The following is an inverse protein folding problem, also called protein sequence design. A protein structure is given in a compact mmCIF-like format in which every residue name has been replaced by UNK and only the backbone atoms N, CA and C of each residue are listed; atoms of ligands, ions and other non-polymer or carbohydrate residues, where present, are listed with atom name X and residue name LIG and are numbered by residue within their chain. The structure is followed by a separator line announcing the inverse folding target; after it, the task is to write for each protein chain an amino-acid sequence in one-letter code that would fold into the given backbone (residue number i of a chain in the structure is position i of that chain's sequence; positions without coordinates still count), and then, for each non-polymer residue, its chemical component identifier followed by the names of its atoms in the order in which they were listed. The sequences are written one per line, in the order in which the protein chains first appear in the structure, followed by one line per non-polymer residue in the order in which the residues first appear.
data_IF_804868809208
#
_entry.id   IF_804868809208
#
_cell.length_a   1.000
_cell.length_b   1.000
_cell.length_c   1.000
_cell.angle_alpha   90.00
_cell.angle_beta   90.00
_cell.angle_gamma   90.00
#
_symmetry.space_group_name_H-M   'P 1'
#
loop_
_entity.id
_entity.type
_entity.pdbx_description
1 polymer ?
#
# COMPACT_ATOMS: atom_id res chain seq x y z
N UNK A 1 -58.14 9.52 -55.97
CA UNK A 1 -57.88 8.92 -54.51
C UNK A 1 -56.85 7.83 -54.39
N UNK A 2 -56.80 6.82 -55.32
CA UNK A 2 -56.32 4.91 -55.04
C UNK A 2 -54.88 5.63 -55.89
N UNK A 3 -54.45 6.44 -56.32
CA UNK A 3 -52.97 6.86 -56.98
C UNK A 3 -51.94 7.83 -55.97
N UNK A 4 -53.05 8.25 -55.30
CA UNK A 4 -51.98 9.82 -53.81
C UNK A 4 -52.03 8.62 -52.80
N UNK A 5 -52.43 7.51 -52.57
CA UNK A 5 -52.39 6.84 -51.57
C UNK A 5 -50.90 6.15 -52.00
N UNK A 6 -50.77 5.75 -53.46
CA UNK A 6 -49.40 4.66 -53.73
C UNK A 6 -48.23 5.39 -53.42
N UNK A 7 -48.28 6.80 -53.83
CA UNK A 7 -47.68 7.90 -53.67
C UNK A 7 -46.90 8.13 -52.59
N UNK A 8 -47.79 8.58 -50.69
CA UNK A 8 -47.91 8.61 -49.66
C UNK A 8 -46.99 7.37 -49.29
N UNK A 9 -47.55 5.82 -49.53
CA UNK A 9 -46.72 5.02 -49.33
C UNK A 9 -45.24 4.49 -49.52
N UNK A 10 -44.88 4.55 -50.77
CA UNK A 10 -43.68 4.90 -51.57
C UNK A 10 -42.55 5.84 -50.66
N UNK A 11 -42.97 6.94 -50.45
CA UNK A 11 -42.54 8.14 -49.18
C UNK A 11 -41.68 7.87 -47.98
N UNK A 12 -43.00 6.92 -47.72
CA UNK A 12 -42.92 6.08 -45.99
C UNK A 12 -41.97 4.97 -45.81
N UNK A 13 -41.48 4.20 -47.17
CA UNK A 13 -40.73 3.10 -47.28
C UNK A 13 -39.18 3.79 -47.66
N UNK A 14 -38.98 5.47 -48.38
CA UNK A 14 -37.55 5.89 -47.81
C UNK A 14 -36.88 6.36 -47.04
N UNK A 15 -37.65 6.51 -46.01
CA UNK A 15 -37.51 7.02 -44.68
C UNK A 15 -37.07 5.86 -43.37
N UNK A 16 -36.82 4.71 -43.90
CA UNK A 16 -36.34 3.31 -42.95
C UNK A 16 -35.42 3.11 -43.01
N UNK A 17 -34.34 3.49 -43.80
CA UNK A 17 -33.01 3.00 -44.16
C UNK A 17 -31.67 3.62 -43.66
N UNK A 18 -32.01 5.45 -42.73
CA UNK A 18 -31.08 5.76 -42.76
C UNK A 18 -31.22 6.30 -40.65
N UNK A 19 -30.26 5.37 -40.29
CA UNK A 19 -29.98 5.58 -39.01
C UNK A 19 -29.25 4.66 -38.50
N UNK A 20 -28.33 4.06 -38.95
CA UNK A 20 -27.53 2.89 -38.29
C UNK A 20 -26.19 3.78 -38.05
N UNK A 21 -25.59 4.67 -38.22
CA UNK A 21 -24.83 5.68 -38.20
C UNK A 21 -25.05 6.90 -37.28
N UNK A 22 -26.03 6.76 -36.81
CA UNK A 22 -26.23 7.98 -35.77
C UNK A 22 -26.06 8.01 -34.37
N UNK A 23 -25.75 6.52 -33.81
CA UNK A 23 -25.76 6.43 -32.56
C UNK A 23 -24.69 5.58 -31.87
N UNK A 24 -23.17 5.85 -32.99
CA UNK A 24 -21.96 5.89 -32.43
C UNK A 24 -21.65 7.12 -31.80
N UNK A 25 -22.04 7.48 -30.76
CA UNK A 25 -21.43 8.47 -29.73
C UNK A 25 -20.33 8.16 -29.17
N UNK A 26 -19.18 8.00 -29.48
CA UNK A 26 -18.07 8.06 -28.98
C UNK A 26 -18.04 9.19 -28.09
N UNK A 27 -17.51 8.84 -26.92
CA UNK A 27 -18.08 9.89 -25.80
C UNK A 27 -16.77 10.96 -26.23
N UNK A 28 -16.89 11.93 -26.69
CA UNK A 28 -15.54 13.09 -26.70
C UNK A 28 -14.54 13.39 -25.74
N UNK A 29 -14.88 12.65 -24.32
CA UNK A 29 -14.30 12.74 -23.32
C UNK A 29 -14.01 11.59 -22.85
N UNK A 30 -13.76 10.10 -23.36
CA UNK A 30 -12.91 9.36 -22.96
C UNK A 30 -12.43 8.82 -24.18
N UNK A 31 -11.12 8.83 -23.97
CA UNK A 31 -10.13 8.27 -25.12
C UNK A 31 -10.70 6.38 -25.08
N UNK A 32 -10.31 5.60 -26.59
CA UNK A 32 -10.64 4.69 -26.11
C UNK A 32 -9.02 4.24 -25.98
N UNK A 33 -8.68 3.11 -25.08
CA UNK A 33 -7.94 2.72 -24.48
C UNK A 33 -6.55 2.59 -25.48
N UNK A 34 -7.59 1.70 -26.61
CA UNK A 34 -6.83 1.15 -27.79
C UNK A 34 -6.58 2.01 -28.63
N UNK A 35 -6.81 3.28 -28.65
CA UNK A 35 -6.41 4.72 -29.13
C UNK A 35 -5.68 5.47 -28.58
N UNK A 36 -5.82 5.16 -27.25
CA UNK A 36 -4.87 5.78 -26.26
C UNK A 36 -3.27 5.74 -26.26
N UNK A 37 -2.78 4.24 -26.42
CA UNK A 37 -1.67 3.67 -26.03
C UNK A 37 -1.15 3.29 -27.11
N UNK A 38 -0.87 4.39 -28.31
CA UNK A 38 -0.27 4.06 -29.92
C UNK A 38 0.95 4.31 -29.92
N UNK A 39 1.71 4.81 -28.82
CA UNK A 39 3.12 5.64 -28.51
C UNK A 39 3.70 5.33 -27.74
N UNK A 40 5.55 5.32 -27.71
CA UNK A 40 5.85 5.35 -26.51
C UNK A 40 5.68 6.23 -25.59
N UNK A 41 5.41 7.30 -25.74
CA UNK A 41 5.18 8.85 -25.32
C UNK A 41 3.95 8.55 -24.59
N UNK A 42 2.49 8.01 -24.96
CA UNK A 42 1.56 7.79 -24.63
C UNK A 42 1.65 6.37 -23.18
N UNK A 43 2.49 5.61 -23.50
CA UNK A 43 2.57 4.61 -22.76
C UNK A 43 3.48 4.85 -21.34
N UNK A 44 4.30 5.99 -21.63
CA UNK A 44 4.94 6.47 -20.55
C UNK A 44 4.40 7.42 -19.80
N UNK A 45 3.53 8.32 -20.36
CA UNK A 45 2.19 8.95 -19.54
C UNK A 45 1.20 8.21 -18.93
N UNK A 46 1.12 7.18 -19.47
CA UNK A 46 0.05 6.02 -18.49
C UNK A 46 0.69 4.83 -17.57
N UNK A 47 1.85 5.22 -17.92
CA UNK A 47 2.60 4.95 -16.41
C UNK A 47 2.73 5.24 -15.60
N UNK A 48 3.32 7.07 -15.69
CA UNK A 48 2.84 7.64 -14.86
C UNK A 48 1.85 7.41 -13.80
N UNK A 49 0.51 7.63 -14.64
CA UNK A 49 -0.86 7.60 -14.14
C UNK A 49 -1.25 6.14 -13.03
N UNK A 50 -0.73 5.30 -13.55
CA UNK A 50 -0.23 4.23 -12.35
C UNK A 50 0.36 4.33 -11.53
N UNK A 51 1.19 4.84 -11.55
CA UNK A 51 2.18 5.53 -10.15
C UNK A 51 1.14 7.00 -9.11
N UNK A 52 0.18 7.28 -9.91
CA UNK A 52 -0.17 8.31 -9.28
C UNK A 52 -1.27 7.83 -8.68
N UNK A 53 -1.52 6.62 -8.57
CA UNK A 53 -3.07 6.63 -8.41
C UNK A 53 -2.22 5.55 -6.60
N UNK A 54 -1.50 5.68 -6.22
CA UNK A 54 -0.54 5.40 -5.07
C UNK A 54 -0.68 6.79 -4.35
N UNK A 55 -1.21 8.13 -4.98
CA UNK A 55 -1.42 9.27 -4.13
C UNK A 55 -2.85 9.00 -3.48
N UNK A 56 -3.91 8.46 -3.84
CA UNK A 56 -4.90 9.12 -3.87
C UNK A 56 -5.35 8.32 -1.99
N UNK A 57 -6.13 8.92 -1.64
CA UNK A 57 -6.33 8.81 0.41
C UNK A 57 -6.60 7.44 0.57
N UNK A 58 -7.51 6.89 -0.44
CA UNK A 58 -7.48 5.26 0.00
C UNK A 58 -6.29 4.65 -0.18
N UNK A 59 -5.45 5.24 -1.16
CA UNK A 59 -3.76 4.05 -1.28
C UNK A 59 -3.51 5.13 0.42
N UNK A 60 -1.54 5.17 -0.77
CA UNK A 60 -0.70 5.68 0.30
C UNK A 60 -0.87 7.13 0.54
N UNK A 61 -1.88 7.81 0.06
CA UNK A 61 -2.12 9.14 0.16
C UNK A 61 -2.05 9.29 2.07
N UNK A 62 -3.65 8.56 2.44
CA UNK A 62 -3.70 8.38 4.14
C UNK A 62 -3.81 7.11 4.32
N UNK A 63 -5.05 6.42 3.50
CA UNK A 63 -5.52 4.90 4.37
C UNK A 63 -4.90 3.69 4.55
N UNK A 64 -3.84 3.48 3.66
CA UNK A 64 -2.69 2.48 3.44
C UNK A 64 -1.89 2.59 5.12
N UNK A 65 -1.60 4.08 5.40
CA UNK A 65 -0.68 3.90 6.48
C UNK A 65 -1.43 4.62 7.82
N UNK A 66 -2.55 5.41 7.88
CA UNK A 66 -3.35 5.52 8.84
C UNK A 66 -4.34 4.31 9.51
N UNK A 67 -5.04 3.86 8.41
CA UNK A 67 -6.15 2.63 8.94
C UNK A 67 -5.28 1.58 10.05
N UNK A 68 -4.30 1.04 9.47
CA UNK A 68 -4.01 -0.25 9.89
C UNK A 68 -3.00 0.30 11.16
N UNK A 69 -2.74 1.33 11.00
CA UNK A 69 -2.50 1.94 13.09
C UNK A 69 -3.68 2.30 14.05
N UNK A 70 -4.74 2.70 12.97
CA UNK A 70 -5.75 3.21 14.10
C UNK A 70 -6.69 1.86 14.01
N UNK A 71 -6.79 0.74 13.37
CA UNK A 71 -7.64 -0.82 13.41
C UNK A 71 -6.81 -1.23 14.52
N UNK A 72 -5.57 -1.36 15.15
CA UNK A 72 -4.29 -1.71 15.89
C UNK A 72 -4.41 -1.48 17.44
N UNK A 73 -3.45 -1.83 18.53
CA UNK A 73 -3.44 -1.29 19.61
C UNK A 73 -1.67 -0.34 19.55
N UNK A 74 -1.78 -0.03 18.27
CA UNK A 74 -0.44 1.76 18.20
C UNK A 74 -1.30 2.85 18.64
N UNK A 75 -2.68 3.00 18.21
CA UNK A 75 -3.34 4.19 18.78
C UNK A 75 -4.76 4.07 19.00
N UNK A 76 -4.98 5.72 19.54
CA UNK A 76 -6.49 5.52 20.08
C UNK A 76 -6.92 6.77 19.69
N UNK A 77 -8.17 7.15 19.13
CA UNK A 77 -8.90 7.83 18.33
C UNK A 77 -8.35 9.16 19.49
N UNK A 78 -8.18 10.43 18.45
CA UNK A 78 -8.45 11.61 19.26
C UNK A 78 -8.75 13.04 18.70
N UNK A 79 -8.66 14.13 18.73
CA UNK A 79 -9.21 15.45 18.63
C UNK A 79 -10.87 15.55 18.31
N UNK A 80 -11.46 16.16 17.25
CA UNK A 80 -12.77 16.77 17.21
C UNK A 80 -13.77 15.65 16.04
N UNK A 81 -12.88 15.49 15.59
CA UNK A 81 -13.08 14.91 13.67
C UNK A 81 -13.97 13.83 14.23
N UNK A 82 -14.72 13.24 13.39
CA UNK A 82 -15.27 12.05 13.04
C UNK A 82 -14.66 11.39 11.94
N UNK A 83 -13.52 11.51 11.29
CA UNK A 83 -12.41 10.59 10.34
C UNK A 83 -11.97 9.28 11.18
N UNK A 84 -11.20 8.50 10.36
CA UNK A 84 -11.24 7.17 10.98
C UNK A 84 -11.87 6.73 12.80
N UNK A 85 -13.23 7.32 12.95
CA UNK A 85 -13.46 6.82 14.62
C UNK A 85 -14.16 5.54 14.38
N UNK A 86 -14.69 5.62 13.31
CA UNK A 86 -15.64 3.57 12.85
C UNK A 86 -14.05 2.90 13.15
N UNK A 87 -12.56 3.16 11.93
CA UNK A 87 -11.60 2.60 12.14
C UNK A 87 -11.17 2.17 13.57
N UNK A 88 -10.87 3.21 14.18
CA UNK A 88 -9.86 3.39 15.72
C UNK A 88 -11.21 2.51 16.60
N UNK A 89 -12.61 2.56 16.48
CA UNK A 89 -13.23 1.84 17.33
C UNK A 89 -13.25 0.34 16.69
N UNK A 90 -12.73 -0.13 15.50
CA UNK A 90 -13.10 -1.48 14.77
C UNK A 90 -14.64 -1.85 15.03
N UNK A 91 -15.02 -0.73 14.31
CA UNK A 91 -16.96 -1.23 13.84
C UNK A 91 -16.76 -1.87 12.55
N UNK A 92 -18.15 -2.40 12.55
CA UNK A 92 -18.27 -3.62 11.73
C UNK A 92 -18.12 -2.74 10.00
N UNK A 93 -18.02 -3.05 9.24
CA UNK A 93 -17.49 -2.23 8.13
C UNK A 93 -16.48 -1.39 7.97
N UNK A 94 -15.82 -0.67 8.86
CA UNK A 94 -15.28 0.15 8.57
C UNK A 94 -13.75 -0.23 8.99
N UNK A 95 -12.96 -0.34 7.50
CA UNK A 95 -11.25 -0.67 6.99
C UNK A 95 -11.21 0.01 6.37
N UNK A 96 -10.26 -0.76 5.70
CA UNK A 96 -9.54 -0.26 4.15
C UNK A 96 -10.38 -0.48 3.45
N UNK A 97 -10.26 0.46 2.41
CA UNK A 97 -11.17 0.76 0.91
C UNK A 97 -10.66 0.94 0.00
N UNK A 98 -9.32 0.08 -0.60
CA UNK A 98 -8.70 0.42 -1.10
C UNK A 98 -8.92 -0.45 -2.46
N UNK A 99 -10.14 -1.18 -2.67
CA UNK A 99 -10.25 -2.04 -3.47
C UNK A 99 -10.42 -1.65 -4.76
N UNK A 100 -11.64 -0.42 -5.15
CA UNK A 100 -11.80 -0.12 -6.22
C UNK A 100 -9.96 0.82 -7.20
N UNK A 101 -9.91 1.33 -6.38
CA UNK A 101 -8.40 2.42 -6.68
C UNK A 101 -7.81 1.21 -6.91
N UNK A 102 -7.32 0.20 -6.42
CA UNK A 102 -6.19 -0.99 -6.31
C UNK A 102 -6.54 -1.81 -8.08
N UNK A 103 -7.83 -2.12 -8.37
CA UNK A 103 -8.08 -2.87 -9.52
C UNK A 103 -8.20 -1.85 -10.07
N UNK A 104 -8.69 -0.26 -10.51
CA UNK A 104 -8.34 0.56 -11.55
C UNK A 104 -6.50 0.46 -12.05
N UNK A 105 -5.32 0.66 -11.24
CA UNK A 105 -4.72 0.69 -11.43
C UNK A 105 -4.05 -0.59 -11.75
N UNK A 106 -4.50 -1.85 -11.34
CA UNK A 106 -3.85 -3.21 -11.90
C UNK A 106 -4.61 -3.42 -13.40
N UNK A 107 -5.93 -2.95 -13.49
CA UNK A 107 -6.50 -2.84 -14.72
C UNK A 107 -5.52 -2.02 -16.06
N UNK A 108 -4.86 -0.46 -15.58
CA UNK A 108 -4.46 0.22 -16.28
C UNK A 108 -3.15 -0.35 -16.54
N UNK A 109 -2.11 -1.11 -15.28
CA UNK A 109 -0.97 -1.37 -15.88
C UNK A 109 -1.15 -3.02 -16.61
N UNK A 110 -2.20 -3.61 -16.42
CA UNK A 110 -2.42 -4.98 -17.83
C UNK A 110 -2.24 -4.59 -18.94
N UNK A 111 -2.96 -2.90 -19.15
CA UNK A 111 -3.54 -2.45 -20.25
C UNK A 111 -2.09 -1.70 -21.03
N UNK A 112 -1.22 -1.36 -20.12
CA UNK A 112 0.50 -1.17 -20.19
C UNK A 112 0.62 -2.31 -20.83
N UNK A 113 1.01 -3.06 -20.13
CA UNK A 113 1.58 -4.28 -20.36
C UNK A 113 1.24 -4.90 -21.56
N UNK A 114 -0.21 -4.68 -22.47
CA UNK A 114 -0.31 -5.55 -23.65
C UNK A 114 -0.11 -4.57 -24.68
N UNK A 115 -0.16 -3.18 -24.51
CA UNK A 115 0.43 -2.52 -25.31
C UNK A 115 1.69 -2.25 -25.56
N UNK A 116 2.78 -2.78 -24.89
CA UNK A 116 3.83 -2.85 -24.95
C UNK A 116 4.36 -4.24 -25.91
N UNK A 117 3.30 -4.57 -26.18
CA UNK A 117 3.58 -6.14 -26.85
C UNK A 117 2.57 -5.76 -28.62
N UNK A 118 2.05 -4.42 -28.76
CA UNK A 118 1.42 -4.10 -30.03
C UNK A 118 1.96 -2.72 -30.49
N UNK A 119 3.27 -2.01 -29.64
CA UNK A 119 3.78 -1.09 -29.93
C UNK A 119 5.13 -1.33 -30.14
N UNK A 120 5.54 -0.92 -31.39
CA UNK A 120 7.54 -0.88 -30.96
C UNK A 120 7.84 -0.64 -30.75
N UNK A 121 8.91 -0.72 -29.55
CA UNK A 121 9.57 0.13 -28.70
C UNK A 121 11.18 -0.48 -28.66
N UNK A 122 12.00 0.26 -28.40
CA UNK A 122 13.24 0.33 -28.13
C UNK A 122 13.53 -0.78 -26.48
N UNK A 123 14.29 -2.05 -26.36
CA UNK A 123 14.12 -3.02 -25.40
C UNK A 123 14.65 -1.98 -24.20
N UNK A 124 15.38 -1.22 -23.79
CA UNK A 124 15.07 -0.99 -22.61
C UNK A 124 14.30 0.30 -22.38
N UNK A 125 13.29 0.78 -22.96
CA UNK A 125 11.86 1.24 -22.65
C UNK A 125 11.07 0.32 -22.31
N UNK A 126 10.97 -0.61 -23.04
CA UNK A 126 9.98 -2.04 -22.93
C UNK A 126 10.23 -2.47 -21.39
N UNK A 127 11.52 -3.14 -21.34
CA UNK A 127 12.13 -3.83 -19.68
C UNK A 127 11.62 -2.26 -18.80
N UNK A 128 12.20 -1.39 -18.46
CA UNK A 128 12.06 -0.24 -17.74
C UNK A 128 10.49 -0.28 -17.24
N UNK A 129 9.71 -0.09 -18.17
CA UNK A 129 8.19 -0.15 -18.05
C UNK A 129 7.40 -1.13 -17.88
N UNK A 130 7.43 -2.21 -18.83
CA UNK A 130 7.21 -3.44 -18.20
C UNK A 130 7.37 -3.86 -16.42
N UNK A 131 9.11 -3.45 -16.51
CA UNK A 131 9.26 -4.05 -14.97
C UNK A 131 8.94 -2.74 -14.03
N UNK A 132 8.23 -2.20 -13.95
CA UNK A 132 7.93 -0.93 -13.57
C UNK A 132 6.07 -1.43 -13.46
N UNK A 133 5.50 -1.89 -14.61
CA UNK A 133 3.96 -2.08 -14.17
C UNK A 133 4.20 -3.36 -13.45
N UNK A 134 4.60 -4.41 -13.77
CA UNK A 134 4.91 -6.17 -12.82
C UNK A 134 5.09 -5.47 -11.07
N UNK A 135 5.88 -4.52 -10.86
CA UNK A 135 6.34 -4.02 -9.39
C UNK A 135 4.76 -3.50 -9.11
N UNK A 136 4.46 -2.81 -9.75
CA UNK A 136 3.08 -1.90 -9.38
C UNK A 136 1.80 -2.98 -9.14
N UNK A 137 1.82 -3.90 -10.27
CA UNK A 137 0.58 -5.05 -10.03
C UNK A 137 1.11 -6.02 -8.58
N UNK A 138 2.32 -6.11 -8.26
CA UNK A 138 2.37 -7.14 -6.63
C UNK A 138 2.14 -5.97 -5.77
N UNK A 139 2.33 -4.78 -5.72
CA UNK A 139 2.25 -3.99 -4.36
C UNK A 139 1.04 -3.91 -4.05
N UNK A 140 -0.12 -3.29 -5.30
CA UNK A 140 -1.15 -3.70 -5.31
C UNK A 140 -1.99 -4.67 -5.09
N UNK A 141 -1.62 -5.98 -5.61
CA UNK A 141 -2.11 -7.47 -5.09
C UNK A 141 -1.92 -7.56 -3.52
N UNK A 142 -0.83 -7.23 -3.37
CA UNK A 142 -0.46 -7.54 -1.83
C UNK A 142 -0.98 -6.60 -0.89
N UNK A 143 -1.34 -5.16 -1.35
CA UNK A 143 -1.93 -4.40 -0.57
C UNK A 143 -3.74 -4.67 -0.76
N UNK A 144 -3.95 -5.54 -1.54
CA UNK A 144 -5.57 -6.51 -1.67
C UNK A 144 -5.51 -7.56 -0.92
N UNK A 145 -4.74 -8.39 -1.00
CA UNK A 145 -4.36 -9.46 0.33
C UNK A 145 -4.06 -8.88 1.68
N UNK A 146 -3.75 -8.11 1.93
CA UNK A 146 -3.40 -7.58 3.57
C UNK A 146 -4.77 -7.16 3.96
N UNK A 147 -5.46 -6.41 2.98
CA UNK A 147 -6.67 -6.10 3.32
C UNK A 147 -8.06 -6.95 3.46
N UNK A 148 -8.18 -7.89 2.72
CA UNK A 148 -9.17 -8.75 2.19
C UNK A 148 -9.02 -10.17 2.65
N UNK A 149 -7.86 -10.67 2.49
CA UNK A 149 -7.90 -12.33 2.77
C UNK A 149 -6.93 -12.31 4.16
N UNK A 150 -6.95 -13.46 4.44
CA UNK A 150 -6.32 -13.81 5.57
C UNK A 150 -4.96 -14.09 5.02
N UNK A 151 -3.77 -14.00 5.73
CA UNK A 151 -2.48 -14.83 5.25
C UNK A 151 -1.69 -15.90 5.73
N UNK A 152 -1.35 -16.46 4.64
CA UNK A 152 -0.83 -18.01 4.69
C UNK A 152 -0.34 -18.25 6.06
N UNK A 153 0.34 -17.53 6.83
CA UNK A 153 0.54 -17.98 8.27
C UNK A 153 -0.05 -17.98 9.09
N UNK A 154 -1.77 -17.51 9.39
CA UNK A 154 -2.49 -17.28 10.00
C UNK A 154 -3.74 -17.14 9.23
N UNK A 155 -4.18 -18.54 9.15
CA UNK A 155 -5.70 -18.60 8.67
C UNK A 155 -7.35 -19.24 9.58
N UNK A 156 -7.43 -18.51 10.00
CA UNK A 156 -8.83 -18.89 10.04
C UNK A 156 -10.34 -19.60 8.98
N UNK A 157 -9.74 -20.73 8.87
CA UNK A 157 -10.12 -21.98 8.34
C UNK A 157 -12.13 -21.70 7.73
N UNK A 158 -12.54 -21.55 9.64
CA UNK A 158 -14.25 -21.37 9.01
C UNK A 158 -14.63 -20.09 7.97
N UNK A 159 -13.77 -18.99 8.46
CA UNK A 159 -13.97 -17.62 7.72
C UNK A 159 -12.97 -17.49 6.39
N UNK A 160 -12.56 -18.38 6.01
CA UNK A 160 -11.22 -18.19 4.58
C UNK A 160 -12.42 -18.58 3.49
N UNK A 161 -12.33 -17.22 2.74
CA UNK A 161 -12.68 -17.50 1.60
C UNK A 161 -12.09 -17.18 0.13
N UNK A 162 -10.80 -17.71 0.24
CA UNK A 162 -10.41 -17.38 -0.52
C UNK A 162 -9.13 -15.92 -0.53
N UNK A 163 -8.54 -16.12 -1.74
CA UNK A 163 -7.70 -14.65 -2.36
C UNK A 163 -8.84 -13.07 -2.65
N UNK A 164 -8.20 -12.73 -3.33
CA UNK A 164 -8.58 -11.69 -4.42
C UNK A 164 -9.02 -12.17 -5.53
N UNK A 165 -9.82 -11.82 -6.70
CA UNK A 165 -9.93 -11.83 -8.21
C UNK A 165 -8.67 -11.93 -8.35
N UNK A 166 -8.42 -12.62 -9.43
CA UNK A 166 -7.08 -12.34 -10.61
C UNK A 166 -7.76 -11.71 -11.88
N UNK A 167 -7.28 -10.67 -11.76
CA UNK A 167 -6.84 -9.55 -13.44
C UNK A 167 -5.90 -9.95 -14.19
N UNK A 168 -5.36 -10.65 -14.88
CA UNK A 168 -4.14 -10.81 -15.49
C UNK A 168 -3.84 -10.20 -17.22
N UNK A 169 -4.81 -9.72 -17.28
CA UNK A 169 -5.35 -9.07 -18.37
C UNK A 169 -6.22 -7.61 -18.37
N UNK A 170 -5.58 -6.50 -18.98
CA UNK A 170 -6.00 -5.33 -19.05
C UNK A 170 -7.42 -5.18 -20.25
N UNK A 171 -8.52 -4.96 -19.23
CA UNK A 171 -9.67 -5.18 -20.06
C UNK A 171 -10.04 -3.77 -20.79
N UNK A 172 -9.98 -3.52 -22.28
CA UNK A 172 -10.69 -2.39 -23.08
C UNK A 172 -11.71 -2.11 -23.48
N UNK A 173 -12.64 -3.15 -23.09
CA UNK A 173 -14.01 -2.73 -23.32
C UNK A 173 -15.25 -3.60 -22.44
N UNK A 174 -16.49 -3.58 -22.41
CA UNK A 174 -17.33 -3.96 -21.81
C UNK A 174 -17.62 -5.72 -21.79
N UNK A 175 -17.32 -5.93 -23.58
CA UNK A 175 -16.98 -7.62 -23.99
C UNK A 175 -15.87 -8.08 -23.73
N UNK A 176 -15.01 -7.01 -23.69
CA UNK A 176 -13.95 -7.98 -22.28
C UNK A 176 -14.06 -8.23 -20.85
N UNK A 177 -15.00 -7.77 -20.18
CA UNK A 177 -14.91 -8.52 -19.14
C UNK A 177 -15.75 -9.84 -18.59
N UNK A 178 -14.13 -10.21 -17.56
CA UNK A 178 -15.21 -11.55 -16.71
C UNK A 178 -15.19 -11.08 -15.38
N UNK A 179 -16.18 -12.20 -15.25
CA UNK A 179 -16.78 -12.05 -13.57
C UNK A 179 -15.90 -13.03 -12.74
N UNK A 180 -14.51 -12.53 -12.43
CA UNK A 180 -13.92 -13.80 -12.00
C UNK A 180 -14.38 -13.82 -10.00
N UNK A 181 -13.83 -14.71 -9.66
CA UNK A 181 -14.46 -15.43 -8.42
C UNK A 181 -13.06 -15.11 -7.52
N UNK A 182 -12.97 -15.58 -6.50
CA UNK A 182 -11.86 -15.33 -5.79
C UNK A 182 -10.98 -16.43 -5.76
N UNK A 183 -9.40 -16.04 -6.38
CA UNK A 183 -8.46 -17.39 -6.44
C UNK A 183 -8.28 -17.62 -5.07
N UNK A 184 -7.45 -19.12 -5.00
CA UNK A 184 -7.09 -19.29 -4.14
C UNK A 184 -5.61 -18.47 -3.51
N UNK A 185 -5.28 -18.37 -2.31
CA UNK A 185 -4.76 -17.40 -1.81
C UNK A 185 -3.26 -17.61 -1.65
N UNK A 186 -2.81 -19.13 -2.22
CA UNK A 186 -1.87 -19.49 -2.66
C UNK A 186 -1.20 -19.36 -4.47
N UNK A 187 -2.61 -18.77 -4.99
CA UNK A 187 -2.32 -18.41 -6.34
C UNK A 187 -2.21 -17.17 -6.94
N UNK A 188 -2.73 -16.38 -5.76
CA UNK A 188 -2.53 -15.38 -5.86
C UNK A 188 -0.99 -14.42 -5.47
N UNK A 189 -0.52 -15.21 -4.49
CA UNK A 189 1.21 -15.37 -3.84
C UNK A 189 1.84 -15.81 -5.39
N UNK A 190 1.84 -16.62 -5.80
CA UNK A 190 2.40 -17.43 -6.77
C UNK A 190 2.72 -16.30 -8.05
N UNK A 191 1.13 -15.54 -8.75
CA UNK A 191 0.93 -14.55 -9.19
C UNK A 191 2.19 -13.18 -8.30
N UNK A 192 2.38 -12.91 -7.89
CA UNK A 192 2.73 -11.67 -7.18
C UNK A 192 4.32 -12.07 -7.55
N UNK A 193 5.17 -13.45 -7.15
CA UNK A 193 6.15 -13.83 -7.19
C UNK A 193 6.25 -13.66 -8.59
N UNK A 194 6.07 -14.46 -9.42
CA UNK A 194 5.81 -14.38 -10.51
C UNK A 194 5.95 -13.37 -11.48
N UNK A 195 5.62 -11.85 -10.77
CA UNK A 195 5.49 -10.69 -11.17
C UNK A 195 6.67 -9.88 -10.61
N UNK A 196 6.73 -10.05 -9.30
CA UNK A 196 8.27 -9.39 -8.55
C UNK A 196 9.78 -10.14 -9.29
N UNK A 197 9.55 -11.67 -9.74
CA UNK A 197 10.74 -12.14 -10.23
C UNK A 197 11.09 -11.46 -11.69
N UNK A 198 9.61 -11.37 -12.31
CA UNK A 198 10.02 -10.58 -13.95
C UNK A 198 10.57 -9.14 -13.45
N UNK A 199 9.68 -8.11 -12.83
CA UNK A 199 10.26 -7.20 -12.34
C UNK A 199 11.88 -6.61 -11.59
N UNK A 200 12.52 -7.32 -10.93
CA UNK A 200 13.87 -7.27 -10.81
C UNK A 200 14.68 -7.96 -11.99
N UNK A 201 14.32 -9.08 -13.09
CA UNK A 201 14.87 -9.30 -14.10
C UNK A 201 15.18 -8.24 -15.20
N UNK A 202 14.20 -7.84 -15.23
CA UNK A 202 13.80 -6.43 -16.36
C UNK A 202 14.49 -5.23 -16.25
N UNK A 203 14.13 -4.86 -14.97
CA UNK A 203 14.79 -3.43 -14.04
C UNK A 203 16.63 -3.28 -14.11
N UNK A 204 16.89 -5.18 -13.88
CA UNK A 204 18.10 -4.59 -13.37
C UNK A 204 18.46 -4.26 -12.63
N UNK A 205 20.18 -3.87 -12.99
CA UNK A 205 21.04 -3.55 -12.15
C UNK A 205 20.90 -1.73 -12.61
N UNK A 206 20.59 -1.58 -13.78
CA UNK A 206 21.08 -0.01 -14.16
C UNK A 206 20.32 0.80 -13.15
N UNK A 207 21.02 1.96 -13.01
CA UNK A 207 20.64 2.93 -11.85
C UNK A 207 19.56 3.50 -12.40
N UNK A 208 18.35 3.63 -11.82
CA UNK A 208 17.08 4.70 -12.04
C UNK A 208 17.17 5.78 -11.45
N UNK A 209 17.32 7.21 -12.41
CA UNK A 209 17.78 8.51 -11.43
C UNK A 209 16.30 9.10 -11.11
N UNK A 210 15.14 8.62 -11.34
CA UNK A 210 14.30 8.44 -10.07
C UNK A 210 13.94 7.75 -8.98
N UNK A 211 15.10 6.94 -8.46
CA UNK A 211 15.05 6.43 -7.45
C UNK A 211 14.65 7.25 -6.18
N UNK A 212 13.86 6.95 -5.07
CA UNK A 212 12.94 5.51 -4.97
C UNK A 212 11.70 5.66 -5.42
N UNK A 213 11.23 6.88 -6.21
CA UNK A 213 9.95 7.27 -7.07
C UNK A 213 9.41 6.33 -7.90
N UNK A 214 9.91 5.81 -8.52
CA UNK A 214 10.20 4.64 -9.55
C UNK A 214 10.54 3.60 -9.02
N UNK A 215 9.92 2.06 -9.50
CA UNK A 215 10.48 1.12 -9.12
C UNK A 215 11.71 0.43 -9.45
N UNK A 216 13.04 -0.21 -8.67
CA UNK A 216 14.01 -0.52 -9.34
C UNK A 216 14.02 -2.04 -9.01
N UNK A 217 15.50 -2.76 -9.08
CA UNK A 217 15.04 -4.23 -9.04
C UNK A 217 15.90 -4.26 -7.44
N UNK A 218 16.47 -3.50 -6.74
CA UNK A 218 16.36 -3.26 -5.09
C UNK A 218 15.02 -2.85 -4.37
N UNK A 219 14.20 -2.05 -5.04
CA UNK A 219 12.94 -2.03 -4.47
C UNK A 219 11.62 -3.01 -4.95
N UNK A 220 12.17 -3.91 -6.23
CA UNK A 220 11.30 -5.30 -6.32
C UNK A 220 11.94 -6.17 -5.20
N UNK A 221 12.73 -6.28 -4.72
CA UNK A 221 13.53 -7.12 -3.97
C UNK A 221 12.91 -6.84 -2.46
N UNK A 222 13.42 -5.73 -2.02
CA UNK A 222 12.53 -5.02 -0.78
C UNK A 222 10.91 -5.24 -0.51
N UNK A 223 9.94 -5.33 -1.59
CA UNK A 223 9.13 -5.53 -1.34
C UNK A 223 8.41 -6.62 -1.64
N UNK A 224 9.62 -7.96 -2.01
CA UNK A 224 9.54 -9.41 -2.15
C UNK A 224 9.47 -9.84 -0.47
N UNK A 225 10.81 -8.88 0.17
CA UNK A 225 11.01 -9.67 1.10
C UNK A 225 9.67 -9.67 2.12
N UNK A 226 9.01 -8.42 1.97
CA UNK A 226 7.74 -8.28 2.64
C UNK A 226 6.76 -9.50 2.07
N UNK A 227 6.75 -9.30 1.01
CA UNK A 227 5.71 -10.48 0.16
C UNK A 227 5.87 -11.99 0.96
N UNK A 228 7.37 -12.59 0.96
CA UNK A 228 7.57 -13.82 1.22
C UNK A 228 7.57 -13.89 2.67
N UNK A 229 7.73 -13.13 3.30
CA UNK A 229 7.27 -12.96 5.02
C UNK A 229 6.09 -12.91 5.56
N UNK A 230 4.99 -12.33 4.78
CA UNK A 230 3.94 -12.57 4.40
C UNK A 230 3.23 -14.50 3.97
N UNK A 231 4.12 -14.83 3.20
CA UNK A 231 3.41 -15.62 2.46
C UNK A 231 4.45 -17.15 3.80
N UNK A 232 5.07 -16.88 4.68
CA UNK A 232 5.53 -17.90 5.22
C UNK A 232 7.09 -18.15 4.64
N UNK A 233 7.51 -17.68 3.36
CA UNK A 233 8.51 -18.19 2.72
C UNK A 233 10.05 -17.29 3.31
N UNK A 234 10.48 -18.06 4.03
CA UNK A 234 11.44 -17.22 5.37
C UNK A 234 13.10 -17.36 4.21
N UNK A 235 13.22 -18.26 3.81
CA UNK A 235 14.53 -18.92 2.86
C UNK A 235 14.40 -17.78 1.51
N UNK A 236 13.13 -17.42 0.83
CA UNK A 236 13.33 -15.81 0.27
C UNK A 236 13.40 -15.01 0.45
N UNK A 237 12.62 -14.74 1.88
CA UNK A 237 13.19 -13.89 3.06
C UNK A 237 14.31 -13.29 2.58
N UNK A 238 15.34 -14.08 3.20
CA UNK A 238 16.61 -13.95 3.52
C UNK A 238 17.25 -13.44 1.94
N UNK A 239 16.95 -14.30 0.95
CA UNK A 239 17.91 -13.89 -0.35
C UNK A 239 17.36 -12.95 -1.30
N UNK A 240 16.04 -12.19 -0.98
CA UNK A 240 15.74 -11.28 -1.33
C UNK A 240 15.77 -10.12 -0.36
N UNK A 241 16.16 -10.42 0.94
CA UNK A 241 16.79 -8.89 1.75
C UNK A 241 18.38 -8.57 1.50
N UNK A 242 19.25 -9.67 0.70
CA UNK A 242 20.31 -9.56 0.29
C UNK A 242 20.80 -9.20 -0.62
N UNK A 243 19.80 -9.40 -1.92
CA UNK A 243 19.69 -8.41 -2.73
C UNK A 243 19.54 -7.30 -2.85
N UNK A 244 18.38 -6.77 -2.14
CA UNK A 244 18.01 -5.19 -1.91
C UNK A 244 18.60 -4.99 -1.31
N UNK A 245 19.33 -4.91 0.15
CA UNK A 245 20.58 -4.45 0.58
C UNK A 245 21.64 -4.08 -0.26
N UNK A 246 21.87 -5.10 -0.73
CA UNK A 246 23.28 -4.65 -1.65
C UNK A 246 22.92 -3.85 -2.73
N UNK A 247 21.62 -3.40 -3.55
CA UNK A 247 21.38 -2.83 -4.30
C UNK A 247 21.94 -1.56 -4.52
N UNK A 248 22.63 -0.77 -3.49
CA UNK A 248 22.52 0.50 -3.47
C UNK A 248 21.43 1.52 -3.32
N UNK A 249 19.94 1.01 -3.16
CA UNK A 249 18.67 1.53 -3.22
C UNK A 249 18.58 2.38 -1.71
N UNK A 250 18.39 3.31 -1.56
CA UNK A 250 18.26 3.32 0.09
C UNK A 250 19.46 3.62 0.74
N UNK A 251 19.56 4.06 1.93
CA UNK A 251 21.19 4.05 2.83
C UNK A 251 20.34 4.25 4.27
N UNK A 252 20.83 2.96 5.33
CA UNK A 252 21.17 3.10 6.52
C UNK A 252 21.43 4.24 7.45
N UNK A 253 20.16 4.88 7.85
CA UNK A 253 21.16 6.38 8.56
C UNK A 253 21.34 5.64 9.78
N UNK A 254 22.73 6.50 10.52
CA UNK A 254 22.93 6.18 11.80
C UNK A 254 22.15 7.23 12.91
N UNK A 255 22.29 6.76 14.12
CA UNK A 255 21.48 7.03 15.67
C UNK A 255 21.61 8.48 14.96
N UNK A 256 22.71 9.80 14.77
CA UNK A 256 22.63 11.07 14.77
C UNK A 256 21.71 11.39 13.83
N UNK A 257 21.33 10.78 12.94
CA UNK A 257 20.69 11.29 11.42
C UNK A 257 19.07 10.90 11.88
N UNK A 258 18.98 10.32 12.55
CA UNK A 258 17.61 9.17 12.23
C UNK A 258 16.54 10.27 12.25
N UNK A 259 16.27 11.35 13.46
CA UNK A 259 15.55 12.36 13.22
C UNK A 259 15.56 13.26 12.05
N UNK A 260 16.87 13.64 11.95
CA UNK A 260 16.72 14.39 10.45
C UNK A 260 16.58 13.98 9.18
N UNK A 261 16.44 12.41 8.57
CA UNK A 261 15.90 11.82 8.28
C UNK A 261 14.48 11.91 7.82
N UNK A 262 13.68 12.11 8.93
CA UNK A 262 12.66 12.40 9.15
C UNK A 262 12.02 13.74 8.21
N UNK A 263 12.55 14.33 8.45
CA UNK A 263 12.50 15.93 7.30
C UNK A 263 12.70 16.13 6.46
N UNK A 264 13.75 15.18 5.86
CA UNK A 264 14.25 15.21 4.25
C UNK A 264 13.09 15.13 3.78
N UNK A 265 13.36 15.71 2.40
CA UNK A 265 12.10 15.76 0.95
C UNK A 265 11.63 14.39 0.58
N UNK A 266 13.58 13.58 0.52
CA UNK A 266 13.24 12.26 0.44
C UNK A 266 13.49 11.73 1.32
N UNK A 267 12.96 10.62 2.14
CA UNK A 267 13.45 10.19 3.53
C UNK A 267 14.52 8.71 2.28
N UNK A 268 15.71 8.94 3.11
CA UNK A 268 17.25 8.47 2.99
C UNK A 268 17.24 7.27 2.82
N UNK A 269 16.35 6.26 3.79
CA UNK A 269 16.34 4.92 3.54
C UNK A 269 15.01 4.52 2.89
N UNK A 270 14.72 5.20 1.75
CA UNK A 270 13.55 4.36 0.94
C UNK A 270 13.48 3.53 -0.18
N UNK A 271 13.60 2.97 -0.33
CA UNK A 271 13.66 2.07 -1.15
C UNK A 271 12.78 2.23 -2.55
N UNK A 272 11.38 2.32 -1.57
CA UNK A 272 10.18 2.89 -2.62
C UNK A 272 9.63 3.96 -1.84
N UNK A 273 9.54 4.83 -2.43
CA UNK A 273 8.46 5.92 -1.62
C UNK A 273 7.82 7.17 -2.77
N UNK A 274 6.59 7.14 -2.31
CA UNK A 274 5.32 7.51 -2.96
C UNK A 274 5.68 9.35 -2.85
N UNK A 275 6.14 9.90 -4.07
CA UNK A 275 5.78 11.39 -3.75
C UNK A 275 4.80 11.86 -4.53
N UNK A 276 5.03 13.05 -3.94
CA UNK A 276 3.76 14.44 -3.62
C UNK A 276 4.46 15.89 -4.11
N UNK A 277 3.65 16.22 -5.25
CA UNK A 277 3.99 17.42 -5.98
C UNK A 277 3.07 18.47 -5.45
N UNK A 278 3.68 19.70 -5.51
CA UNK A 278 2.85 20.96 -5.03
C UNK A 278 1.59 21.07 -5.36
N UNK A 279 1.17 20.71 -6.56
CA UNK A 279 -0.16 20.59 -7.07
C UNK A 279 -1.48 19.07 -6.58
N UNK A 280 -0.24 18.26 -6.05
CA UNK A 280 -0.82 17.24 -5.51
C UNK A 280 -1.26 16.78 -4.12
N UNK A 281 -0.92 18.22 -3.59
CA UNK A 281 -0.93 18.38 -1.94
C UNK A 281 -2.35 17.84 -1.72
N UNK A 282 -3.08 16.85 -0.88
CA UNK A 282 -4.50 16.25 -0.40
C UNK A 282 -4.81 17.26 0.87
N UNK A 283 -4.01 18.47 1.48
CA UNK A 283 -4.73 19.06 2.40
C UNK A 283 -4.90 18.60 3.53
N UNK A 284 -5.18 19.89 4.41
CA UNK A 284 -5.41 20.12 6.04
C UNK A 284 -6.21 18.60 6.42
N UNK A 285 -7.05 18.49 5.63
CA UNK A 285 -7.80 17.18 5.95
C UNK A 285 -7.67 15.74 5.95
N UNK A 286 -6.81 15.59 4.64
CA UNK A 286 -6.66 14.02 4.64
C UNK A 286 -5.16 13.61 4.70
N UNK A 287 -4.38 14.38 4.79
CA UNK A 287 -2.95 14.19 5.01
C UNK A 287 -2.40 13.65 6.14
N UNK A 288 -1.72 12.72 6.01
CA UNK A 288 -0.75 12.12 6.96
C UNK A 288 -0.36 13.17 8.31
N UNK A 289 0.41 14.10 7.69
CA UNK A 289 0.51 14.96 8.68
C UNK A 289 -0.65 15.54 9.90
N UNK A 290 -1.93 15.89 9.10
CA UNK A 290 -3.36 16.15 9.88
C UNK A 290 -3.60 15.52 9.94
N UNK A 291 -3.17 14.01 10.02
CA UNK A 291 -4.39 12.60 10.65
C UNK A 291 -3.13 12.65 11.81
N UNK A 292 -2.02 12.65 12.33
CA UNK A 292 -1.54 12.55 13.16
C UNK A 292 -0.44 13.18 14.25
N UNK A 293 -0.45 14.60 13.46
CA UNK A 293 -0.26 15.55 14.58
C UNK A 293 -1.05 16.78 14.40
N UNK A 294 -1.37 17.46 15.62
CA UNK A 294 -1.73 18.64 15.56
C UNK A 294 -0.89 20.29 15.05
N UNK A 295 0.39 19.62 14.88
CA UNK A 295 1.31 20.42 14.61
C UNK A 295 1.74 21.02 13.33
N UNK A 296 2.15 21.82 12.48
CA UNK A 296 2.51 21.82 11.44
C UNK A 296 4.64 22.05 11.19
N UNK A 297 5.01 22.41 12.15
CA UNK A 297 6.37 22.18 12.41
C UNK A 297 6.49 22.56 13.75
N UNK A 298 7.61 22.32 14.18
CA UNK A 298 8.30 21.91 15.55
C UNK A 298 8.49 23.15 16.84
N UNK A 299 8.23 24.46 16.01
CA UNK A 299 7.87 25.60 16.79
C UNK A 299 6.32 26.09 16.48
N UNK A 300 5.53 25.58 16.17
CA UNK A 300 4.32 25.83 16.29
C UNK A 300 3.46 25.79 18.24
N UNK A 301 3.10 26.66 18.45
CA UNK A 301 2.18 27.05 19.56
C UNK A 301 0.59 26.46 19.41
N UNK A 302 0.40 26.37 18.55
CA UNK A 302 -1.32 26.68 18.06
C UNK A 302 -1.61 25.25 17.18
N UNK A 303 -2.44 24.42 17.64
CA UNK A 303 -3.26 23.60 16.46
C UNK A 303 -3.69 24.15 15.20
N UNK A 304 -2.99 23.64 14.16
CA UNK A 304 -3.27 23.88 12.70
C UNK A 304 -4.02 23.03 11.94
N UNK A 305 -4.12 21.24 12.77
CA UNK A 305 -5.11 20.13 12.71
C UNK A 305 -5.59 19.86 13.26
N UNK A 306 -6.41 18.36 13.45
CA UNK A 306 -7.04 17.44 14.67
C UNK A 306 -6.20 16.45 15.02
N UNK A 307 -5.61 16.13 14.33
CA UNK A 307 -4.10 15.36 15.09
C UNK A 307 -5.40 13.62 15.64
N UNK A 308 -6.15 13.63 14.68
CA UNK A 308 -6.83 11.94 14.85
C UNK A 308 -6.62 10.83 15.31
N UNK A 309 -5.79 10.37 15.23
CA UNK A 309 -5.04 9.11 16.37
C UNK A 309 -3.65 9.93 16.60
N UNK A 310 -3.47 9.17 18.15
CA UNK A 310 -2.30 9.39 18.37
C UNK A 310 -1.79 8.59 19.48
N UNK A 311 -0.52 8.18 19.76
CA UNK A 311 -0.33 6.81 20.30
C UNK A 311 -0.70 6.49 21.79
N UNK A 312 -1.00 5.20 21.73
CA UNK A 312 -1.42 4.58 22.63
C UNK A 312 0.00 4.37 23.95
N UNK A 313 -1.08 4.34 25.38
CA UNK A 313 -0.35 4.18 26.40
C UNK A 313 0.57 2.90 26.29
N UNK A 314 0.33 1.79 25.90
CA UNK A 314 0.59 0.42 25.29
C UNK A 314 2.14 0.65 24.35
N UNK A 315 1.74 1.55 23.17
CA UNK A 315 2.72 1.74 22.41
C UNK A 315 3.92 2.64 22.94
N UNK A 316 3.63 3.50 23.52
CA UNK A 316 4.28 4.54 24.56
C UNK A 316 5.27 4.06 25.04
N UNK A 317 4.76 2.56 26.31
CA UNK A 317 5.52 1.92 27.01
C UNK A 317 6.72 1.21 26.45
N UNK A 318 6.84 0.85 24.43
CA UNK A 318 7.28 -0.07 24.13
C UNK A 318 8.88 0.64 24.17
N UNK A 319 8.88 2.08 24.01
CA UNK A 319 10.34 2.78 23.76
C UNK A 319 11.03 2.42 25.21
N UNK A 320 12.33 2.22 24.85
CA UNK A 320 13.29 1.79 25.96
C UNK A 320 14.09 3.95 26.59
N UNK A 321 14.33 3.44 27.43
CA UNK A 321 15.10 4.84 27.72
C UNK A 321 16.19 5.29 26.93
N UNK A 322 16.72 6.27 26.36
CA UNK A 322 17.57 7.12 25.60
C UNK A 322 17.29 6.11 24.03
N UNK A 323 15.66 5.67 23.44
CA UNK A 323 15.45 5.47 22.48
C UNK A 323 15.62 6.38 21.89
N UNK A 324 16.47 7.03 20.51
CA UNK A 324 16.49 8.15 19.46
C UNK A 324 14.84 8.18 19.00
N UNK A 325 14.19 7.16 18.84
CA UNK A 325 13.17 7.08 17.81
C UNK A 325 11.83 7.72 18.82
N UNK A 326 11.28 7.79 19.72
CA UNK A 326 10.78 8.28 20.97
C UNK A 326 11.11 10.02 20.65
N UNK A 327 12.57 10.36 20.12
CA UNK A 327 12.05 12.09 19.84
C UNK A 327 11.22 12.35 18.75
N UNK A 328 10.73 11.66 17.83
CA UNK A 328 9.80 11.63 16.85
C UNK A 328 8.24 12.02 17.60
N UNK A 329 8.16 11.66 18.92
CA UNK A 329 7.02 11.29 19.65
C UNK A 329 6.71 12.66 20.72
N UNK A 330 6.00 13.42 20.22
CA UNK A 330 5.82 15.34 20.92
C UNK A 330 4.58 15.07 21.27
N UNK A 331 4.33 16.11 22.64
CA UNK A 331 2.91 16.56 22.90
C UNK A 331 1.92 17.20 21.95
N UNK A 332 0.37 16.66 21.68
CA UNK A 332 0.06 17.29 20.97
C UNK A 332 -0.21 18.95 21.20
N UNK A 333 -1.17 19.52 20.29
CA UNK A 333 -1.58 21.28 21.12
C UNK A 333 -3.31 21.21 21.17
N UNK A 334 -4.03 22.07 21.60
CA UNK A 334 -5.43 21.99 21.93
C UNK A 334 -5.81 21.19 22.13
N UNK A 335 -7.19 20.37 21.66
CA UNK A 335 -7.58 19.42 22.28
C UNK A 335 -6.46 18.11 22.57
N UNK A 336 -5.31 18.03 21.95
CA UNK A 336 -4.67 16.95 22.24
C UNK A 336 -3.27 17.31 23.07
N UNK A 337 -3.48 18.33 23.63
CA UNK A 337 -2.03 19.20 24.79
C UNK A 337 -1.78 17.80 25.88
N UNK A 338 -2.93 17.49 26.23
CA UNK A 338 -2.28 15.68 27.28
C UNK A 338 -2.48 14.27 26.51
N UNK A 339 -1.80 14.20 24.95
CA UNK A 339 -1.75 13.27 24.47
C UNK A 339 -0.07 13.24 23.53
N UNK A 340 0.20 12.07 23.02
CA UNK A 340 1.41 12.23 22.31
C UNK A 340 1.11 11.68 21.39
N UNK A 341 1.74 12.53 20.07
CA UNK A 341 1.62 12.83 18.72
C UNK A 341 2.68 12.16 18.02
N UNK A 342 2.66 11.36 16.97
CA UNK A 342 4.20 11.36 15.69
C UNK A 342 4.12 11.90 15.27
N UNK A 343 5.38 12.49 14.50
CA UNK A 343 5.92 13.62 13.62
C UNK A 343 7.23 13.17 12.90
N UNK A 344 6.59 11.42 12.29
CA UNK A 344 7.30 10.91 10.95
C UNK A 344 6.39 11.51 9.66
N UNK A 345 5.25 12.02 10.04
CA UNK A 345 4.93 12.64 8.49
C UNK A 345 4.69 14.28 8.84
N UNK A 346 5.60 15.31 8.78
CA UNK A 346 6.23 16.72 9.22
C UNK A 346 5.94 17.76 8.45
N UNK A 347 5.37 17.61 7.47
CA UNK A 347 5.97 19.08 6.31
C UNK A 347 6.85 19.08 5.50
N UNK A 348 7.58 17.87 5.30
CA UNK A 348 8.61 18.23 4.68
C UNK A 348 9.24 18.59 3.85
N UNK A 349 10.40 19.23 3.80
CA UNK A 349 10.43 20.48 2.16
C UNK A 349 9.47 21.85 3.27
N UNK A 350 9.22 21.88 4.39
CA UNK A 350 8.89 23.17 4.90
C UNK A 350 7.09 23.54 3.90
N UNK A 351 6.85 22.60 3.24
CA UNK A 351 5.69 23.11 2.51
C UNK A 351 4.39 21.98 3.59
N UNK A 352 3.47 22.63 4.14
CA UNK A 352 2.42 22.19 4.81
C UNK A 352 1.63 21.27 4.36
N UNK A 353 1.53 20.24 4.56
CA UNK A 353 0.43 18.86 4.19
C UNK A 353 0.99 17.93 3.15
N UNK A 354 2.51 18.84 2.50
CA UNK A 354 3.46 17.64 1.38
C UNK A 354 4.03 16.86 2.07
N UNK A 355 3.60 15.52 2.27
CA UNK A 355 4.92 14.67 2.60
C UNK A 355 4.97 13.35 1.78
N UNK A 356 6.08 13.19 1.33
CA UNK A 356 6.35 11.91 0.89
C UNK A 356 5.83 10.67 1.51
N UNK A 357 5.66 9.50 0.93
CA UNK A 357 5.37 8.01 1.92
C UNK A 357 6.18 7.20 1.40
N UNK A 358 7.45 7.14 2.39
CA UNK A 358 7.92 5.68 2.35
C UNK A 358 7.11 4.49 2.64
N UNK A 359 7.04 3.74 1.40
CA UNK A 359 6.31 2.59 1.31
C UNK A 359 7.44 1.52 1.39
N UNK A 360 8.77 1.40 1.29
CA UNK A 360 9.46 0.13 1.68
C UNK A 360 10.87 1.02 2.83
N UNK A 361 11.22 0.87 3.62
CA UNK A 361 12.28 1.38 3.81
C UNK A 361 13.49 0.28 4.20
N UNK A 362 14.98 0.40 4.55
CA UNK A 362 15.85 -0.65 4.74
C UNK A 362 15.42 -1.32 6.36
N UNK A 363 15.09 -0.43 7.24
CA UNK A 363 15.12 -0.80 8.00
C UNK A 363 13.97 -2.23 8.40
N UNK A 364 13.12 -2.01 7.30
CA UNK A 364 12.07 -2.83 7.36
C UNK A 364 12.42 -4.14 6.74
N UNK A 365 13.74 -3.77 5.87
CA UNK A 365 14.32 -5.47 5.31
C UNK A 365 14.93 -6.05 6.33
N UNK A 366 15.59 -5.39 7.10
CA UNK A 366 16.11 -5.66 8.47
C UNK A 366 15.69 -6.49 9.02
N UNK A 367 14.41 -6.35 9.11
CA UNK A 367 13.64 -6.40 10.43
C UNK A 367 12.28 -7.76 9.87
N UNK A 368 12.38 -7.90 8.72
CA UNK A 368 11.88 -8.91 7.66
C UNK A 368 12.81 -9.88 7.85
N UNK A 369 14.09 -9.84 7.46
CA UNK A 369 15.26 -11.04 7.66
C UNK A 369 15.52 -11.33 9.07
N UNK A 370 15.56 -10.93 9.89
CA UNK A 370 15.28 -10.99 11.54
C UNK A 370 14.45 -12.29 11.90
N UNK A 371 13.27 -11.73 11.23
CA UNK A 371 12.33 -12.64 11.74
C UNK A 371 12.25 -13.73 10.91
N UNK A 372 12.59 -13.51 9.71
CA UNK A 372 12.85 -14.94 8.84
C UNK A 372 13.89 -15.39 9.56
N UNK A 373 14.95 -15.35 9.66
CA UNK A 373 15.98 -16.18 10.31
C UNK A 373 15.21 -16.63 11.86
N UNK A 374 15.17 -16.08 12.75
CA UNK A 374 14.56 -16.50 14.21
C UNK A 374 13.31 -17.58 13.92
N UNK A 375 12.35 -17.57 12.47
CA UNK A 375 11.84 -18.64 12.31
C UNK A 375 12.35 -19.91 12.16
N UNK A 376 13.43 -19.33 11.24
CA UNK A 376 14.29 -20.60 11.07
C UNK A 376 15.36 -21.36 12.14
N UNK A 377 15.32 -20.45 13.15
CA UNK A 377 16.18 -21.14 14.38
C UNK A 377 17.60 -20.89 14.39
N UNK A 378 17.87 -19.69 13.17
CA UNK A 378 18.93 -18.82 12.88
C UNK A 378 19.52 -17.53 13.68
N UNK A 379 19.41 -17.95 15.06
CA UNK A 379 19.27 -17.36 16.09
C UNK A 379 20.23 -15.76 16.33
N UNK A 380 21.72 -16.47 15.44
CA UNK A 380 22.73 -15.78 15.39
C UNK A 380 22.70 -14.48 14.39
N UNK A 381 22.42 -15.26 13.36
CA UNK A 381 22.12 -14.31 12.58
C UNK A 381 20.82 -13.26 12.47
N UNK A 382 19.61 -13.75 13.39
CA UNK A 382 18.77 -12.50 13.86
C UNK A 382 18.58 -12.16 14.61
N UNK A 383 19.99 -12.55 15.91
CA UNK A 383 20.53 -11.33 16.82
C UNK A 383 21.62 -10.23 16.04
N UNK A 384 22.09 -10.50 14.76
CA UNK A 384 22.51 -9.46 13.96
C UNK A 384 22.13 -8.43 13.42
N UNK A 385 21.28 -8.68 12.68
CA UNK A 385 19.68 -8.05 12.28
C UNK A 385 19.45 -7.34 13.08
N UNK A 386 18.70 -7.92 14.02
CA UNK A 386 17.76 -7.07 15.00
C UNK A 386 19.21 -6.42 15.71
N UNK A 387 20.57 -6.49 16.35
CA UNK A 387 21.15 -5.39 16.97
C UNK A 387 21.13 -4.17 16.25
N UNK A 388 21.19 -4.25 14.92
CA UNK A 388 21.70 -3.20 13.98
C UNK A 388 20.25 -2.54 13.57
N UNK A 389 19.25 -2.89 14.32
CA UNK A 389 17.90 -1.42 14.28
C UNK A 389 18.47 -1.07 15.57
N UNK A 390 18.54 -1.80 17.27
CA UNK A 390 18.77 -1.41 17.88
C UNK A 390 19.63 -0.87 18.44
N UNK A 391 21.23 -0.94 17.92
CA UNK A 391 21.97 -0.02 18.29
C UNK A 391 22.08 1.50 17.61
N UNK A 392 21.58 1.51 16.47
CA UNK A 392 21.17 2.47 15.84
C UNK A 392 19.96 3.34 16.33
N UNK A 393 19.02 2.86 16.98
CA UNK A 393 17.95 2.99 18.17
C UNK A 393 18.65 3.82 19.31
N UNK A 394 19.83 3.55 19.41
CA UNK A 394 20.74 4.29 20.54
C UNK A 394 20.40 2.81 21.94
N UNK A 395 20.31 1.90 21.86
CA UNK A 395 20.02 0.81 22.22
C UNK A 395 21.41 -0.14 22.62
N UNK A 396 21.63 -1.17 23.39
CA UNK A 396 22.52 -1.85 24.06
C UNK A 396 22.41 -2.86 22.91
N UNK A 397 23.31 -3.93 22.36
CA UNK A 397 23.02 -5.00 21.87
C UNK A 397 22.60 -6.01 22.65
N UNK A 398 21.59 -7.46 22.22
CA UNK A 398 21.50 -8.33 22.97
C UNK A 398 21.50 -9.23 22.09
N UNK A 399 21.68 -10.76 23.10
CA UNK A 399 22.14 -12.10 22.60
C UNK A 399 20.60 -12.89 23.71
N UNK A 400 19.51 -12.91 22.34
CA UNK A 400 18.57 -13.45 22.76
C UNK A 400 18.33 -15.09 21.84
N UNK A 401 17.63 -15.94 22.63
CA UNK A 401 17.27 -16.96 21.92
C UNK A 401 15.75 -17.17 21.43
N UNK A 402 15.13 -18.05 20.81
CA UNK A 402 13.89 -18.85 20.31
C UNK A 402 12.93 -17.76 20.47
N UNK A 403 11.64 -18.21 21.55
CA UNK A 403 10.42 -17.40 21.52
C UNK A 403 11.18 -15.82 21.83
N UNK A 404 11.80 -15.33 22.99
CA UNK A 404 12.47 -14.37 23.26
C UNK A 404 13.22 -12.93 22.54
N UNK A 405 14.22 -13.74 21.55
CA UNK A 405 14.21 -13.55 20.27
C UNK A 405 13.50 -13.08 19.55
N UNK A 406 12.28 -14.00 18.83
CA UNK A 406 11.02 -13.72 18.57
C UNK A 406 10.24 -12.45 18.71
N UNK A 407 10.01 -12.04 19.87
CA UNK A 407 9.31 -11.39 20.67
C UNK A 407 9.73 -10.24 21.10
N UNK A 408 10.65 -10.17 20.64
CA UNK A 408 12.17 -8.66 21.28
C UNK A 408 11.89 -8.03 19.38
N UNK A 409 12.69 -9.04 18.33
CA UNK A 409 12.49 -8.78 17.11
C UNK A 409 10.91 -7.94 16.51
N UNK A 410 9.60 -8.78 16.93
CA UNK A 410 8.18 -8.02 17.02
C UNK A 410 8.27 -6.80 17.59
N UNK A 411 8.58 -6.37 18.75
CA UNK A 411 8.74 -5.39 19.66
C UNK A 411 9.45 -4.49 18.94
N UNK A 412 10.86 -4.65 18.28
CA UNK A 412 11.29 -3.61 17.70
C UNK A 412 11.01 -2.96 16.37
N UNK A 413 10.48 -4.27 15.62
CA UNK A 413 9.39 -3.68 14.11
C UNK A 413 8.00 -3.12 14.79
N UNK A 414 7.23 -3.25 15.72
CA UNK A 414 6.53 -2.33 16.23
C UNK A 414 6.76 -0.95 16.49
N UNK A 415 8.04 -0.57 17.04
CA UNK A 415 8.19 0.59 16.97
C UNK A 415 9.02 1.17 16.07
N UNK A 416 9.92 0.67 15.39
CA UNK A 416 10.60 0.98 13.87
C UNK A 416 9.69 1.60 13.05
N UNK A 417 8.50 0.68 13.09
CA UNK A 417 7.34 1.23 11.93
C UNK A 417 5.96 1.62 12.46
N UNK A 418 6.00 2.34 13.60
CA UNK A 418 5.39 2.67 14.50
C UNK A 418 4.18 3.63 13.59
N UNK A 419 3.22 4.00 12.90
CA UNK A 419 2.33 4.53 12.11
C UNK A 419 3.05 4.91 10.85
N UNK A 420 3.32 4.01 10.01
CA UNK A 420 3.51 3.51 8.87
C UNK A 420 3.19 2.65 8.42
N UNK A 421 1.93 1.89 8.78
CA UNK A 421 1.17 1.23 8.10
C UNK A 421 1.10 -0.62 8.16
N UNK A 422 1.84 -0.73 9.51
CA UNK A 422 1.61 -2.31 9.11
C UNK A 422 1.13 -2.89 10.63
N UNK A 423 1.03 -2.22 11.78
CA UNK A 423 0.66 -2.65 13.11
C UNK A 423 -0.79 -3.46 12.57
N UNK A 424 -2.02 -3.80 12.63
CA UNK A 424 -2.45 -4.63 12.34
C UNK A 424 -2.63 -5.68 11.17
N UNK A 425 -1.64 -5.28 10.35
CA UNK A 425 -0.97 -6.61 9.40
C UNK A 425 -0.12 -7.11 10.46
N UNK A 426 0.38 -7.08 11.03
CA UNK A 426 1.22 -8.01 12.07
C UNK A 426 0.95 -8.76 12.66
N UNK A 427 0.19 -7.98 13.20
CA UNK A 427 -1.35 -8.61 14.05
C UNK A 427 -1.75 -10.04 13.32
N UNK A 428 -2.75 -9.26 12.48
CA UNK A 428 -3.50 -10.45 11.89
C UNK A 428 -2.30 -11.63 11.16
N UNK A 429 -1.09 -11.64 10.22
CA UNK A 429 -0.12 -12.28 10.04
C UNK A 429 0.16 -13.05 11.27
N UNK A 430 0.33 -13.06 12.33
CA UNK A 430 1.02 -13.58 13.45
C UNK A 430 -0.44 -14.24 13.79
N UNK A 431 -1.64 -13.85 14.07
CA UNK A 431 -3.05 -14.78 14.65
C UNK A 431 -3.24 -14.00 15.69
N UNK A 432 -2.40 -12.87 16.04
CA UNK A 432 -2.75 -12.62 16.98
C UNK A 432 -3.69 -11.17 17.24
N UNK A 433 -4.76 -11.22 18.77
CA UNK A 433 -5.56 -10.02 19.39
C UNK A 433 -5.01 -8.99 19.01
N UNK A 434 -6.11 -7.86 18.73
CA UNK A 434 -5.79 -6.67 18.71
C UNK A 434 -6.50 -6.27 19.88
N UNK A 435 -5.21 -5.90 20.99
CA UNK A 435 -5.36 -5.65 22.54
C UNK A 435 -5.45 -4.05 22.73
N UNK A 436 -6.65 -3.48 22.81
CA UNK A 436 -6.84 -1.82 23.07
C UNK A 436 -7.38 -1.45 24.50
N UNK A 437 -7.48 -0.11 25.05
CA UNK A 437 -7.95 0.01 25.99
C UNK A 437 -9.72 -0.26 25.98
N UNK A 438 -10.18 -0.23 25.32
CA UNK A 438 -11.46 0.02 24.90
C UNK A 438 -12.36 -1.28 24.58
N UNK A 439 -10.77 -2.38 24.46
CA UNK A 439 -11.42 -3.98 24.43
C UNK A 439 -10.92 -4.87 23.14
N UNK A 440 -10.90 -6.01 23.50
CA UNK A 440 -9.83 -6.67 22.54
C UNK A 440 -10.70 -7.54 21.62
N UNK A 441 -9.87 -7.54 20.97
CA UNK A 441 -10.80 -8.00 18.82
C UNK A 441 -9.83 -9.00 18.58
N UNK A 442 -10.51 -10.04 18.57
CA UNK A 442 -9.70 -11.51 18.82
C UNK A 442 -9.51 -11.56 17.21
N UNK A 443 -8.60 -12.40 16.96
CA UNK A 443 -8.30 -12.39 15.27
C UNK A 443 -9.07 -13.29 15.11
N UNK A 444 -10.02 -14.56 15.40
CA UNK A 444 -11.15 -15.10 14.98
C UNK A 444 -12.19 -14.15 14.88
N UNK A 445 -11.91 -12.70 14.78
CA UNK A 445 -12.99 -11.91 14.64
C UNK A 445 -13.44 -11.56 12.85
N UNK A 446 -14.09 -11.43 12.51
CA UNK A 446 -14.81 -11.24 11.15
C UNK A 446 -14.06 -9.69 10.80
N UNK A 447 -13.79 -9.08 11.24
CA UNK A 447 -13.65 -7.55 11.94
C UNK A 447 -11.96 -7.57 11.25
N UNK A 448 -11.27 -8.28 11.53
CA UNK A 448 -9.90 -8.42 11.25
C UNK A 448 -9.65 -8.42 9.39
N UNK A 449 -10.63 -8.79 8.58
CA UNK A 449 -10.41 -8.76 7.18
C UNK A 449 -11.90 -7.79 6.80
N UNK A 450 -11.13 -6.68 5.56
CA UNK A 450 -11.81 -5.37 4.90
C UNK A 450 -13.11 -6.39 4.19
N UNK A 451 -14.67 -5.98 4.57
CA UNK A 451 -15.17 -5.62 3.31
C UNK A 451 -15.51 -5.42 1.93
N UNK A 452 -15.65 -6.36 1.07
CA UNK A 452 -15.75 -6.36 -0.12
C UNK A 452 -16.68 -5.15 -0.43
N UNK A 453 -16.43 -4.21 -1.27
CA UNK A 453 -17.55 -3.28 -1.35
C UNK A 453 -18.55 -3.77 -2.16
N UNK A 454 -20.05 -3.60 -1.51
CA UNK A 454 -21.21 -3.97 -1.47
C UNK A 454 -21.40 -4.39 -3.50
N UNK A 455 -21.22 -2.77 -3.96
CA UNK A 455 -21.59 -2.69 -5.34
C UNK A 455 -20.96 -3.85 -6.03
N UNK A 456 -19.09 -3.86 -5.68
CA UNK A 456 -18.69 -5.63 -6.49
C UNK A 456 -19.30 -7.00 -6.27
N UNK A 457 -19.59 -7.06 -4.94
CA UNK A 457 -20.84 -8.46 -4.73
C UNK A 457 -22.22 -8.31 -5.65
N UNK A 458 -22.72 -7.41 -5.60
CA UNK A 458 -23.48 -6.91 -6.09
C UNK A 458 -23.83 -7.46 -7.67
N UNK A 459 -22.87 -6.77 -8.30
CA UNK A 459 -22.38 -7.04 -10.09
C UNK A 459 -22.01 -8.50 -9.73
N UNK A 460 -20.88 -8.73 -9.25
CA UNK A 460 -20.32 -9.88 -9.74
C UNK A 460 -20.70 -11.21 -8.74
N UNK A 461 -21.60 -12.02 -9.72
CA UNK A 461 -22.62 -13.27 -8.66
C UNK A 461 -21.40 -14.59 -8.54
N UNK A 462 -20.31 -14.09 -8.63
CA UNK A 462 -19.31 -15.37 -8.49
C UNK A 462 -18.24 -14.80 -7.37
N UNK A 463 -18.56 -13.63 -6.97
CA UNK A 463 -17.72 -12.89 -6.00
C UNK A 463 -18.01 -13.25 -4.62
N UNK A 464 -17.39 -13.51 -3.34
CA UNK A 464 -18.28 -14.44 -1.94
C UNK A 464 -17.81 -13.03 -1.79
N UNK A 465 -18.26 -12.13 -0.75
CA UNK A 465 -18.22 -11.65 0.81
C UNK A 465 -17.35 -12.29 1.98
N UNK A 466 -16.58 -11.78 2.46
CA UNK A 466 -16.02 -11.95 3.81
C UNK A 466 -16.92 -12.12 4.70
N UNK A 467 -17.01 -13.60 5.95
CA UNK A 467 -17.92 -13.71 6.47
C UNK A 467 -18.58 -12.50 7.84
N UNK A 468 -19.68 -12.22 7.93
CA UNK A 468 -20.00 -11.34 8.79
C UNK A 468 -20.17 -10.41 8.24
N UNK A 469 -20.18 -10.21 6.84
CA UNK A 469 -20.92 -8.69 6.27
C UNK A 469 -21.97 -8.71 5.43
#
# INVERSE_FOLDING_TARGET
MRKIIYIFSSALLLFATSCEELIEVNPKQSIDATEALTSPEAIEAASNSVYSRLRLVSQYGRDMIAVPEVLSDNSIPAGTGIRLVGQANNQAGAHLSNWQSAYYAINEANLILRALNEVEVNPDFRNRIEGQMRFLISLYYHDLMRSYAYDPTAIVEASNRGGVPLMTQGVRGTNEIELEARAPISEVYDYIYTNLEAAQNLLGDTPNSRAPHYATSGAASALFTRVALYNGDYDRVIAEAENALSSGVGSFQPNDNYISAWRQEVHPESMFEVVFMTNENIGQNESLRATFTTRFNETATTATSQGLAVLSEDLLAQYDEGDVRRELVWMGLGDNSDKYEITKFFSRGGINNLDNVPVIRISEVYLNRAEAYAMLGLDAEANADLNTIRTRAGLDDVELLGEELFEEILRQRRVELAFEGHRSFDLKRHGRDIVKESGTIPFEDFRTLARIPIREVDINPNLEQNPGY
#
